data_IF_977324664553
#
_entry.id   IF_977324664553
#
_cell.length_a   1.000
_cell.length_b   1.000
_cell.length_c   1.000
_cell.angle_alpha   90.00
_cell.angle_beta   90.00
_cell.angle_gamma   90.00
#
_symmetry.space_group_name_H-M   'P 1'
#
loop_
_entity.id
_entity.type
_entity.pdbx_description
1 polymer ?
#
# COMPACT_ATOMS: atom_id res chain seq x y z
N UNK A 1 4.53 -20.35 -0.14
CA UNK A 1 4.82 -21.65 -0.54
C UNK A 1 6.15 -21.89 -0.18
N UNK A 2 6.93 -20.81 -0.75
CA UNK A 2 9.05 -21.19 -0.41
C UNK A 2 9.67 -21.29 1.32
N UNK A 3 8.91 -21.14 2.35
CA UNK A 3 9.02 -20.82 3.23
C UNK A 3 9.38 -21.94 4.08
N UNK A 4 8.99 -23.35 3.41
CA UNK A 4 8.32 -24.58 4.67
C UNK A 4 9.39 -25.57 4.41
N UNK A 5 10.40 -25.30 3.79
CA UNK A 5 12.02 -26.42 3.36
C UNK A 5 12.63 -26.24 3.64
N UNK A 6 13.49 -26.81 5.02
CA UNK A 6 14.71 -26.79 5.73
C UNK A 6 15.65 -27.42 4.97
N UNK A 7 17.02 -27.28 5.18
CA UNK A 7 18.25 -27.22 4.19
C UNK A 7 17.85 -29.46 3.87
N UNK A 8 18.00 -29.29 5.45
CA UNK A 8 17.66 -31.09 5.35
C UNK A 8 16.49 -31.66 4.86
N UNK A 9 15.49 -30.66 4.21
CA UNK A 9 14.54 -31.29 3.32
C UNK A 9 14.54 -31.24 1.50
N UNK A 10 15.44 -30.14 1.64
CA UNK A 10 16.02 -29.78 0.21
C UNK A 10 16.53 -30.98 -0.38
N UNK A 11 17.46 -31.52 0.46
CA UNK A 11 18.51 -32.69 -0.19
C UNK A 11 17.61 -34.25 -0.35
N UNK A 12 15.91 -34.14 -0.04
CA UNK A 12 15.32 -34.98 -0.08
C UNK A 12 14.64 -34.97 -1.93
N UNK A 13 14.85 -34.25 -2.21
CA UNK A 13 14.62 -33.54 -3.59
C UNK A 13 15.41 -34.20 -4.90
N UNK A 14 14.66 -34.10 -5.76
CA UNK A 14 15.14 -34.24 -7.04
C UNK A 14 16.56 -32.98 -7.20
N UNK A 15 17.59 -33.07 -7.58
CA UNK A 15 18.16 -32.26 -7.75
C UNK A 15 17.79 -31.20 -8.88
N UNK A 16 17.14 -31.16 -9.84
CA UNK A 16 16.40 -30.55 -10.27
C UNK A 16 14.81 -29.85 -9.44
N UNK A 17 14.65 -30.45 -9.02
CA UNK A 17 13.55 -29.83 -8.47
C UNK A 17 13.63 -29.19 -7.07
N UNK A 18 15.35 -29.40 -6.26
CA UNK A 18 16.18 -28.38 -5.43
C UNK A 18 16.21 -27.20 -5.63
N UNK A 19 16.95 -27.30 -6.87
CA UNK A 19 17.79 -26.14 -7.95
C UNK A 19 16.19 -25.24 -8.04
N UNK A 20 15.67 -25.36 -8.25
CA UNK A 20 14.22 -24.45 -8.87
C UNK A 20 13.89 -23.96 -7.63
N UNK A 21 13.57 -24.61 -5.94
CA UNK A 21 12.62 -24.08 -5.14
C UNK A 21 13.99 -23.17 -4.55
N UNK A 22 15.44 -23.79 -4.82
CA UNK A 22 16.85 -22.68 -3.89
C UNK A 22 16.44 -21.33 -4.94
N UNK A 23 16.30 -21.04 -6.29
CA UNK A 23 16.24 -20.30 -7.18
C UNK A 23 14.97 -19.62 -6.78
N UNK A 24 14.28 -19.46 -6.83
CA UNK A 24 13.04 -18.91 -6.14
C UNK A 24 12.42 -18.67 -5.10
N UNK A 25 13.30 -19.31 -4.46
CA UNK A 25 13.65 -18.71 -2.57
C UNK A 25 14.13 -17.93 -2.84
N UNK A 26 15.51 -17.24 -3.23
CA UNK A 26 16.15 -16.60 -3.32
C UNK A 26 15.69 -15.07 -4.55
N UNK A 27 15.23 -15.51 -5.18
CA UNK A 27 14.36 -14.29 -5.66
C UNK A 27 13.27 -14.04 -4.77
N UNK A 28 12.21 -14.83 -4.47
CA UNK A 28 11.43 -13.95 -3.61
C UNK A 28 11.89 -13.72 -1.82
N UNK A 29 13.14 -14.18 -1.39
CA UNK A 29 13.78 -13.35 -0.88
C UNK A 29 14.30 -12.20 -0.19
N UNK A 30 15.07 -11.78 -1.85
CA UNK A 30 15.42 -10.68 -2.39
C UNK A 30 14.49 -9.47 -2.61
N UNK A 31 13.11 -9.94 -2.81
CA UNK A 31 11.82 -9.14 -3.06
C UNK A 31 11.57 -8.76 -2.01
N UNK A 32 11.47 -9.60 -0.89
CA UNK A 32 11.02 -9.38 0.57
C UNK A 32 11.94 -8.56 1.27
N UNK A 33 13.39 -8.29 0.81
CA UNK A 33 14.27 -7.57 1.32
C UNK A 33 14.12 -5.93 0.94
N UNK A 34 13.94 -5.84 -0.38
CA UNK A 34 13.76 -4.48 -1.05
C UNK A 34 12.55 -4.09 -0.05
N UNK A 35 11.38 -4.15 -0.63
CA UNK A 35 10.23 -4.19 0.48
C UNK A 35 10.58 -3.67 2.21
N UNK A 36 11.28 -4.39 2.75
CA UNK A 36 11.27 -3.97 3.88
C UNK A 36 12.34 -2.71 3.71
N UNK A 37 13.49 -2.85 2.99
CA UNK A 37 14.24 -1.62 3.07
C UNK A 37 13.75 -0.11 2.37
N UNK A 38 12.68 -0.70 1.39
CA UNK A 38 11.65 0.86 0.71
C UNK A 38 10.75 1.06 2.13
N UNK A 39 9.80 -0.02 2.27
CA UNK A 39 9.42 0.38 4.23
C UNK A 39 9.64 0.94 5.15
N UNK A 40 11.36 0.68 4.96
CA UNK A 40 11.83 1.39 6.33
C UNK A 40 12.45 2.55 6.07
N UNK A 41 12.86 3.16 4.50
CA UNK A 41 13.20 4.34 4.29
C UNK A 41 11.71 5.09 4.19
N UNK A 42 10.51 4.48 3.64
CA UNK A 42 9.02 5.57 4.00
C UNK A 42 8.74 5.82 5.22
N UNK A 43 9.01 4.79 6.14
CA UNK A 43 8.39 4.88 7.50
C UNK A 43 9.34 5.74 7.86
N UNK A 44 10.15 5.74 7.88
CA UNK A 44 11.59 6.95 8.61
C UNK A 44 11.22 8.12 7.70
N UNK A 45 11.13 8.57 6.73
CA UNK A 45 10.48 10.09 5.70
C UNK A 45 9.41 10.33 6.68
N UNK A 46 8.44 9.40 6.74
CA UNK A 46 7.10 10.11 7.46
C UNK A 46 7.25 10.44 9.28
N UNK A 47 7.96 9.46 9.38
CA UNK A 47 8.54 9.41 10.61
C UNK A 47 9.02 11.39 11.09
N UNK A 48 10.37 11.73 10.04
CA UNK A 48 10.47 13.02 10.58
C UNK A 48 9.81 14.08 9.77
N UNK A 49 8.82 13.58 8.97
CA UNK A 49 7.45 14.38 8.60
C UNK A 49 6.81 14.95 9.89
N UNK A 50 6.50 13.84 10.55
CA UNK A 50 5.67 13.94 11.57
C UNK A 50 6.76 14.69 12.68
N UNK A 51 7.71 14.59 13.11
CA UNK A 51 8.34 15.13 14.20
C UNK A 51 8.80 16.31 13.98
N UNK A 52 9.27 16.80 12.90
CA UNK A 52 9.04 18.30 12.14
C UNK A 52 7.89 19.01 12.48
N UNK A 53 6.61 18.14 12.10
CA UNK A 53 5.12 18.96 12.32
C UNK A 53 5.12 19.43 13.87
N UNK A 54 5.29 18.31 14.83
CA UNK A 54 4.63 18.50 15.84
C UNK A 54 6.18 19.55 16.57
N UNK A 55 6.96 19.52 15.55
CA UNK A 55 8.15 20.26 16.35
C UNK A 55 7.60 21.57 16.19
N UNK A 56 7.40 22.30 14.83
CA UNK A 56 6.57 23.65 14.05
C UNK A 56 5.25 23.90 14.79
N UNK A 57 4.96 23.38 15.60
CA UNK A 57 3.36 23.23 15.90
C UNK A 57 3.69 24.05 17.72
N UNK A 58 4.96 23.04 18.07
CA UNK A 58 5.63 23.47 19.48
C UNK A 58 6.13 24.60 19.55
N UNK A 59 6.66 25.57 18.18
CA UNK A 59 7.50 26.42 17.77
C UNK A 59 6.91 27.55 18.06
N UNK A 60 5.74 27.34 17.02
CA UNK A 60 4.74 28.32 17.10
C UNK A 60 3.61 28.82 18.21
N UNK A 61 3.19 27.56 19.07
CA UNK A 61 2.56 28.16 20.46
C UNK A 61 3.49 28.46 21.04
N UNK A 62 5.03 28.55 20.82
CA UNK A 62 6.15 29.08 21.85
C UNK A 62 6.30 30.97 21.81
N UNK A 63 5.97 30.81 20.39
CA UNK A 63 6.49 32.59 19.72
C UNK A 63 5.07 33.13 19.85
N UNK A 64 3.94 32.29 19.62
CA UNK A 64 2.61 33.19 19.40
C UNK A 64 2.35 33.49 20.79
N UNK A 65 2.52 32.80 22.07
CA UNK A 65 2.66 33.36 23.55
C UNK A 65 4.11 34.03 23.62
N UNK A 66 4.65 34.05 23.24
CA UNK A 66 5.83 35.26 23.30
C UNK A 66 5.43 36.65 23.09
N UNK A 67 5.18 36.61 21.88
CA UNK A 67 4.38 38.02 21.14
C UNK A 67 3.23 38.11 21.50
N UNK A 68 2.10 37.10 21.90
CA UNK A 68 1.01 37.65 22.97
C UNK A 68 1.84 37.94 24.14
N UNK A 69 2.52 37.86 24.81
CA UNK A 69 2.97 38.68 26.40
C UNK A 69 4.15 40.55 25.91
N UNK A 70 4.13 40.48 24.59
CA UNK A 70 5.46 41.40 24.04
C UNK A 70 4.09 42.27 23.58
N UNK A 71 2.84 42.17 23.24
CA UNK A 71 1.86 42.74 22.73
C UNK A 71 1.15 43.68 23.76
N UNK A 72 1.45 43.08 24.78
CA UNK A 72 0.91 44.02 26.44
C UNK A 72 1.99 45.49 26.14
N UNK A 73 3.16 45.51 26.25
CA UNK A 73 3.75 46.52 25.99
C UNK A 73 3.44 47.28 24.44
N UNK A 74 2.36 46.91 23.46
CA UNK A 74 2.18 48.16 22.51
C UNK A 74 1.51 48.93 23.01
N UNK A 75 0.73 48.71 24.50
CA UNK A 75 0.03 49.72 24.83
C UNK A 75 1.43 50.74 25.24
N UNK A 76 1.99 50.60 25.95
CA UNK A 76 3.09 51.56 26.49
C UNK A 76 3.59 52.34 25.35
N UNK A 77 4.03 51.52 24.53
CA UNK A 77 4.50 52.04 22.91
C UNK A 77 3.05 53.23 22.46
N UNK A 78 2.03 53.01 22.85
CA UNK A 78 1.36 53.63 21.92
C UNK A 78 1.16 55.36 23.24
N UNK A 79 1.60 55.08 24.33
CA UNK A 79 1.38 56.00 24.97
C UNK A 79 1.99 57.33 25.14
N UNK A 80 3.55 56.37 24.84
CA UNK A 80 5.04 57.34 24.06
C UNK A 80 4.53 57.88 23.52
N UNK A 81 3.85 57.59 22.58
CA UNK A 81 3.78 58.39 20.54
C UNK A 81 3.01 59.14 21.47
N UNK A 82 1.21 59.18 21.97
CA UNK A 82 0.72 60.05 22.18
C UNK A 82 1.18 61.53 22.84
N UNK A 83 2.04 60.50 24.13
CA UNK A 83 2.33 61.76 24.89
C UNK A 83 3.56 62.36 24.44
N UNK A 84 4.69 62.34 23.66
CA UNK A 84 5.76 62.92 22.26
C UNK A 84 5.14 63.61 21.56
N UNK A 85 3.97 63.79 21.20
CA UNK A 85 3.03 64.73 19.70
C UNK A 85 2.96 65.73 19.95
N UNK A 86 3.02 66.26 20.78
CA UNK A 86 2.75 67.90 21.51
C UNK A 86 4.36 68.74 21.72
N UNK A 87 5.36 67.74 21.63
CA UNK A 87 6.99 67.83 21.63
C UNK A 87 7.59 68.52 20.42
N UNK A 88 7.73 69.48 19.85
CA UNK A 88 7.85 69.80 18.57
C UNK A 88 9.55 69.23 18.45
N UNK A 89 10.00 69.65 19.28
CA UNK A 89 11.31 69.64 19.51
C UNK A 89 12.20 68.23 19.78
N UNK A 90 11.45 66.95 19.63
CA UNK A 90 12.04 65.71 19.91
C UNK A 90 12.30 65.22 18.43
N UNK A 91 13.80 64.79 18.31
CA UNK A 91 14.55 64.25 17.55
C UNK A 91 13.90 62.89 17.01
N UNK A 92 13.42 62.23 16.30
CA UNK A 92 12.73 60.88 16.20
C UNK A 92 13.89 59.94 16.08
N UNK A 93 14.99 60.12 16.31
CA UNK A 93 16.10 58.91 17.01
C UNK A 93 16.15 59.24 18.20
N UNK A 94 15.18 60.05 18.87
CA UNK A 94 15.26 60.04 20.88
C UNK A 94 14.35 59.62 20.94
N UNK A 95 13.01 59.43 20.15
CA UNK A 95 11.77 58.59 20.38
C UNK A 95 11.76 57.36 20.16
N UNK A 96 12.44 56.73 19.00
CA UNK A 96 13.19 54.97 18.52
C UNK A 96 13.62 54.66 19.65
N UNK A 97 14.81 55.06 20.41
CA UNK A 97 15.42 54.72 21.70
C UNK A 97 14.70 54.63 22.19
N UNK A 98 13.36 55.62 22.96
CA UNK A 98 12.67 55.50 24.09
C UNK A 98 11.66 54.09 23.64
N UNK A 99 10.94 53.59 22.78
CA UNK A 99 10.14 52.89 22.06
C UNK A 99 11.00 51.54 22.11
N UNK A 100 12.08 51.30 21.79
CA UNK A 100 13.03 50.12 21.72
C UNK A 100 13.74 49.61 22.77
N UNK A 101 13.50 50.50 24.19
CA UNK A 101 13.82 50.34 25.14
C UNK A 101 12.68 49.55 26.35
N UNK A 102 11.35 49.77 25.05
CA UNK A 102 9.80 49.21 26.11
C UNK A 102 9.91 47.93 24.92
N UNK A 103 9.93 48.14 23.57
CA UNK A 103 9.93 46.40 22.28
C UNK A 103 10.88 47.01 21.88
N UNK A 104 11.86 45.75 21.99
CA UNK A 104 13.14 45.66 20.87
C UNK A 104 12.66 45.56 19.27
N UNK A 105 13.77 46.53 18.82
CA UNK A 105 13.21 46.76 17.19
C UNK A 105 12.94 45.37 16.59
N UNK A 106 14.02 44.33 17.08
CA UNK A 106 13.59 42.62 16.25
C UNK A 106 12.27 42.50 16.55
N UNK A 107 11.51 43.04 17.50
CA UNK A 107 10.10 42.06 17.96
C UNK A 107 8.82 43.10 17.17
N UNK A 108 9.69 44.48 16.91
CA UNK A 108 8.42 45.50 17.07
C UNK A 108 7.65 44.95 15.44
N UNK A 109 8.16 44.38 14.27
CA UNK A 109 7.95 44.37 13.43
C UNK A 109 6.91 42.69 13.48
N UNK A 110 7.63 41.84 14.09
CA UNK A 110 7.15 40.04 14.38
C UNK A 110 5.80 40.98 15.47
N UNK A 111 5.65 41.83 16.32
CA UNK A 111 4.11 42.16 16.93
C UNK A 111 3.54 42.73 16.11
N UNK A 112 3.37 43.49 15.42
CA UNK A 112 2.67 44.60 14.05
C UNK A 112 2.41 43.35 13.00
N UNK A 113 2.94 42.60 12.80
CA UNK A 113 2.68 41.40 12.15
C UNK A 113 1.52 40.58 12.67
N UNK A 114 1.73 40.22 13.57
CA UNK A 114 0.73 38.76 14.66
C UNK A 114 -0.11 39.94 15.40
N UNK A 115 0.17 41.01 15.10
CA UNK A 115 -1.54 41.72 15.07
C UNK A 115 -2.56 41.41 14.28
N UNK A 116 -2.01 41.84 12.62
CA UNK A 116 -2.17 41.65 11.70
C UNK A 116 -3.13 40.63 11.11
N UNK A 117 -3.15 39.64 12.35
CA UNK A 117 -3.04 38.01 11.72
C UNK A 117 -2.94 37.19 10.77
N UNK A 118 -1.17 37.77 10.78
CA UNK A 118 -0.18 37.11 10.19
C UNK A 118 -0.31 35.89 10.63
N UNK A 119 -0.36 34.76 10.05
CA UNK A 119 0.09 33.41 10.66
C UNK A 119 1.25 33.11 10.90
N UNK A 120 1.55 32.61 11.77
CA UNK A 120 3.38 31.90 12.22
C UNK A 120 3.28 31.41 11.07
N UNK A 121 4.66 31.57 10.18
CA UNK A 121 5.26 30.81 9.71
C UNK A 121 5.91 28.91 9.48
N UNK A 122 4.74 28.15 9.48
CA UNK A 122 4.91 26.49 9.99
C UNK A 122 6.29 26.24 9.37
N UNK A 123 6.27 26.44 7.95
CA UNK A 123 7.11 25.68 7.21
C UNK A 123 8.52 25.96 7.36
N UNK A 124 8.83 27.59 8.15
CA UNK A 124 9.91 27.80 8.49
C UNK A 124 10.91 26.90 9.53
N UNK A 125 9.71 26.55 10.48
CA UNK A 125 10.01 26.04 11.73
C UNK A 125 10.08 24.57 11.23
N UNK A 126 9.43 23.63 10.11
CA UNK A 126 9.69 22.47 9.97
C UNK A 126 11.07 22.26 9.21
N UNK A 127 11.81 23.05 8.59
CA UNK A 127 12.67 23.01 7.41
C UNK A 127 14.28 23.40 8.67
N UNK A 128 13.79 24.59 9.50
CA UNK A 128 14.67 24.34 10.82
C UNK A 128 14.49 22.82 11.49
N UNK A 129 13.67 22.07 11.75
CA UNK A 129 13.80 21.24 12.29
C UNK A 129 15.08 19.81 11.95
N UNK A 130 14.74 20.05 10.58
CA UNK A 130 15.71 19.16 9.55
C UNK A 130 17.14 19.37 9.65
N UNK A 131 17.07 20.82 9.67
CA UNK A 131 18.64 21.56 10.16
C UNK A 131 19.19 21.19 10.94
N UNK A 132 18.61 21.24 12.19
CA UNK A 132 18.97 20.61 13.54
C UNK A 132 19.24 19.16 13.88
N UNK A 133 18.54 18.64 12.76
CA UNK A 133 18.81 17.21 12.78
C UNK A 133 19.73 16.14 11.56
N UNK A 134 20.08 16.78 11.21
CA UNK A 134 21.02 16.54 10.27
C UNK A 134 21.71 15.37 10.02
N UNK A 135 22.91 15.24 11.13
CA UNK A 135 23.26 14.07 11.46
C UNK A 135 22.41 12.83 11.63
N UNK A 136 21.20 12.91 12.37
CA UNK A 136 20.56 11.45 13.11
C UNK A 136 19.67 11.12 11.53
N UNK A 137 19.14 12.47 10.41
CA UNK A 137 18.74 11.88 9.55
C UNK A 137 19.63 11.05 8.53
N UNK A 138 20.59 12.03 8.21
CA UNK A 138 21.72 11.20 7.46
C UNK A 138 21.93 9.95 7.66
N UNK A 139 22.72 9.55 9.10
CA UNK A 139 22.55 8.22 9.58
C UNK A 139 21.53 7.48 9.50
N UNK A 140 20.07 7.86 9.15
CA UNK A 140 19.42 6.48 9.09
C UNK A 140 18.45 6.51 7.95
N UNK A 141 18.86 7.55 6.81
CA UNK A 141 17.65 7.43 5.50
C UNK A 141 18.88 7.34 4.23
N UNK A 142 19.98 8.04 4.57
CA UNK A 142 20.82 8.16 3.48
C UNK A 142 21.22 6.94 3.18
N UNK A 143 21.44 5.61 3.93
CA UNK A 143 22.16 4.58 3.37
C UNK A 143 21.14 3.68 2.71
N UNK A 144 19.60 4.03 3.11
CA UNK A 144 18.69 2.88 2.36
C UNK A 144 18.36 4.21 1.26
N UNK A 145 18.69 4.95 1.09
CA UNK A 145 18.27 5.68 -0.30
C UNK A 145 19.57 5.63 -1.13
N UNK A 146 20.85 5.18 -0.68
CA UNK A 146 21.85 5.13 -1.23
C UNK A 146 21.78 3.54 -1.96
N UNK A 147 21.26 2.41 -0.88
CA UNK A 147 20.85 1.18 -1.30
C UNK A 147 19.66 0.85 -2.41
N UNK A 148 18.78 1.40 -2.24
CA UNK A 148 17.43 1.31 -2.82
C UNK A 148 17.89 1.48 -4.99
N UNK A 149 17.35 0.94 -5.34
CA UNK A 149 16.98 0.94 -6.57
C UNK A 149 15.97 1.77 -7.38
N UNK A 150 15.61 3.56 -7.36
CA UNK A 150 14.75 4.28 -8.11
C UNK A 150 14.73 3.93 -9.40
N UNK A 151 13.59 3.58 -10.19
CA UNK A 151 12.87 3.67 -10.85
C UNK A 151 11.97 4.47 -11.78
N UNK A 152 12.17 5.57 -12.47
CA UNK A 152 11.20 6.68 -12.52
C UNK A 152 10.73 6.33 -14.22
N UNK A 153 9.23 6.71 -13.81
CA UNK A 153 8.84 7.23 -15.17
C UNK A 153 9.46 7.67 -16.07
N UNK A 154 9.76 7.55 -17.43
CA UNK A 154 10.38 7.88 -18.80
C UNK A 154 9.63 9.59 -18.42
N UNK A 155 8.64 9.89 -18.26
CA UNK A 155 7.94 11.34 -18.27
C UNK A 155 8.46 12.54 -17.44
N UNK A 156 9.24 12.04 -16.15
CA UNK A 156 9.89 12.51 -15.38
C UNK A 156 11.34 12.08 -15.12
N UNK A 157 12.20 12.66 -16.16
CA UNK A 157 13.89 12.49 -16.57
C UNK A 157 14.27 13.26 -15.63
N UNK A 158 14.04 14.63 -15.12
CA UNK A 158 14.91 15.66 -14.28
C UNK A 158 14.97 15.08 -13.30
N UNK A 159 13.84 14.49 -12.22
CA UNK A 159 13.89 13.63 -11.01
C UNK A 159 14.28 12.67 -10.98
N UNK A 160 14.86 11.57 -12.65
CA UNK A 160 15.45 10.57 -12.43
C UNK A 160 16.99 10.70 -12.48
N UNK A 161 16.77 11.82 -13.33
CA UNK A 161 18.59 12.24 -13.45
C UNK A 161 19.40 12.69 -12.04
N UNK A 162 18.29 13.70 -11.30
CA UNK A 162 18.71 14.12 -10.06
C UNK A 162 19.09 12.99 -9.12
N UNK A 163 18.26 11.68 -9.11
CA UNK A 163 18.59 11.30 -8.12
C UNK A 163 19.56 10.33 -8.15
N UNK A 164 20.25 9.70 -9.77
CA UNK A 164 20.82 9.36 -10.35
C UNK A 164 22.27 10.07 -10.20
N UNK A 165 22.31 11.52 -10.09
CA UNK A 165 23.62 12.31 -9.61
C UNK A 165 23.67 12.85 -8.31
N UNK A 166 22.52 12.73 -7.21
CA UNK A 166 22.54 12.71 -5.90
C UNK A 166 23.26 11.49 -5.23
N UNK A 167 23.22 10.58 -5.79
CA UNK A 167 23.61 9.29 -5.16
C UNK A 167 25.40 9.04 -5.67
N UNK A 168 25.38 9.24 -7.09
CA UNK A 168 26.92 9.83 -7.45
C UNK A 168 28.20 10.64 -6.18
N UNK A 169 26.85 11.91 -6.14
CA UNK A 169 27.69 12.94 -5.38
C UNK A 169 27.98 12.25 -3.64
N UNK A 170 27.19 11.87 -3.23
CA UNK A 170 27.01 11.79 -1.95
C UNK A 170 27.94 9.73 -1.85
N UNK A 171 28.46 9.66 -2.90
CA UNK A 171 29.11 7.97 -2.70
C UNK A 171 30.57 8.90 -2.49
N UNK A 172 30.64 10.22 -3.83
CA UNK A 172 32.33 10.72 -3.58
C UNK A 172 32.50 11.73 -2.77
N UNK A 173 31.57 12.60 -2.57
CA UNK A 173 32.14 13.85 -1.74
C UNK A 173 31.19 13.85 -0.68
N UNK A 174 29.81 12.96 -0.16
CA UNK A 174 28.64 12.90 0.80
C UNK A 174 28.21 13.96 0.76
N UNK A 175 28.46 14.96 -0.40
CA UNK A 175 26.94 15.98 -0.49
C UNK A 175 26.24 15.95 -1.68
N UNK A 176 25.40 16.53 -1.70
CA UNK A 176 24.60 17.32 -3.21
C UNK A 176 25.27 18.17 -3.74
N UNK A 177 25.94 18.84 -4.94
CA UNK A 177 26.50 19.99 -5.30
C UNK A 177 25.70 20.24 -6.64
N UNK A 178 25.11 19.30 -7.06
CA UNK A 178 24.20 19.55 -8.50
C UNK A 178 22.84 19.40 -8.29
N UNK A 179 22.56 20.61 -8.48
CA UNK A 179 20.98 20.82 -7.40
C UNK A 179 19.92 21.52 -9.04
N UNK A 180 18.76 20.44 -9.27
CA UNK A 180 18.39 21.60 -10.48
C UNK A 180 17.06 21.56 -9.64
N UNK A 181 17.30 22.74 -9.52
CA UNK A 181 16.22 24.04 -8.57
C UNK A 181 14.64 23.97 -9.46
N UNK A 182 14.42 23.47 -10.92
CA UNK A 182 13.28 23.29 -11.32
C UNK A 182 12.49 21.85 -10.38
N UNK A 183 12.95 21.09 -10.09
CA UNK A 183 11.93 20.47 -8.78
C UNK A 183 11.78 21.19 -7.76
N UNK A 184 12.41 22.14 -7.32
CA UNK A 184 11.56 22.39 -6.23
C UNK A 184 10.37 23.95 -6.36
N UNK A 185 9.44 23.40 -5.69
CA UNK A 185 8.23 24.80 -5.98
C UNK A 185 8.56 26.07 -5.29
N UNK A 186 8.40 26.77 -5.99
CA UNK A 186 8.33 28.13 -5.66
C UNK A 186 8.22 28.24 -4.60
N UNK A 187 7.02 28.00 -3.48
CA UNK A 187 6.83 28.25 -1.98
C UNK A 187 7.65 27.13 -1.29
N UNK A 188 8.22 26.74 -1.62
CA UNK A 188 9.45 26.09 -0.42
C UNK A 188 11.00 26.26 -0.76
N UNK A 189 11.13 26.91 -2.01
CA UNK A 189 12.47 27.25 -2.32
C UNK A 189 13.53 27.86 -1.00
N UNK A 190 12.04 29.20 -0.53
CA UNK A 190 13.09 30.39 0.50
C UNK A 190 13.21 29.60 1.67
N UNK A 191 12.55 28.27 1.79
CA UNK A 191 13.28 27.41 3.24
C UNK A 191 13.92 26.31 3.25
N UNK A 192 14.76 26.30 2.09
CA UNK A 192 15.67 25.55 1.83
C UNK A 192 16.91 26.05 1.57
N UNK A 193 17.06 27.45 1.01
CA UNK A 193 18.17 28.58 0.74
C UNK A 193 19.12 28.72 1.87
N UNK A 194 19.93 29.19 2.07
CA UNK A 194 21.04 29.66 2.58
C UNK A 194 20.85 31.08 2.41
N UNK A 195 20.49 32.22 3.11
CA UNK A 195 20.41 34.00 3.21
C UNK A 195 21.46 34.66 3.95
N UNK A 196 22.27 33.57 4.12
CA UNK A 196 23.74 33.93 5.17
C UNK A 196 24.64 34.56 3.92
N UNK A 197 24.28 33.77 2.36
CA UNK A 197 25.27 34.47 1.34
C UNK A 197 24.66 35.48 0.44
N UNK A 198 26.10 35.96 0.09
CA UNK A 198 25.43 37.52 -0.77
C UNK A 198 24.66 36.75 -2.23
N UNK A 199 24.98 35.21 -2.47
CA UNK A 199 23.70 34.90 -3.18
C UNK A 199 23.39 33.78 -2.72
N UNK A 200 21.81 33.65 -2.55
CA UNK A 200 21.32 32.45 -1.86
C UNK A 200 21.46 31.35 -2.71
N UNK A 201 21.88 30.28 -2.33
CA UNK A 201 22.12 29.01 -2.53
C UNK A 201 21.14 27.79 -1.69
N UNK A 202 20.70 26.79 -2.48
CA UNK A 202 20.25 25.45 -1.79
C UNK A 202 20.87 24.87 -0.94
N UNK A 203 20.19 24.76 0.27
CA UNK A 203 21.04 23.88 1.44
C UNK A 203 21.08 22.44 1.07
N UNK A 204 22.56 22.06 0.79
CA UNK A 204 22.97 20.70 -0.18
C UNK A 204 21.88 19.67 0.82
N UNK A 205 21.83 19.78 2.44
CA UNK A 205 21.19 18.66 3.16
C UNK A 205 19.43 19.11 3.34
N UNK A 206 19.17 20.01 3.21
CA UNK A 206 18.00 20.56 3.46
C UNK A 206 17.12 19.73 1.67
N UNK A 207 18.17 19.58 0.88
CA UNK A 207 17.75 19.61 -0.95
C UNK A 207 17.20 18.03 -0.83
N UNK A 208 18.51 17.63 -0.43
CA UNK A 208 18.51 16.04 0.48
C UNK A 208 17.18 15.44 0.99
N UNK A 209 16.88 16.49 1.87
CA UNK A 209 15.62 15.78 2.21
C UNK A 209 14.68 16.06 1.52
N UNK A 210 14.25 17.10 0.86
CA UNK A 210 13.09 17.65 0.12
C UNK A 210 13.24 16.63 -1.43
N UNK A 211 14.39 15.75 -1.66
CA UNK A 211 14.50 14.47 -2.40
C UNK A 211 13.94 13.54 -1.79
N UNK A 212 13.94 13.07 -0.70
CA UNK A 212 13.90 12.32 -0.44
C UNK A 212 12.21 11.88 -0.07
N UNK A 213 11.28 13.08 0.24
CA UNK A 213 9.83 13.49 -0.12
C UNK A 213 9.39 13.38 -1.32
N UNK A 214 10.12 13.69 -2.64
CA UNK A 214 9.55 14.13 -3.61
C UNK A 214 10.00 12.48 -4.40
N UNK A 215 10.81 11.58 -3.56
CA UNK A 215 10.71 10.18 -4.01
C UNK A 215 9.90 9.25 -3.47
N UNK A 216 9.23 9.77 -2.20
CA UNK A 216 8.12 9.33 -1.46
C UNK A 216 6.48 9.61 -2.25
N UNK A 217 6.93 10.70 -2.87
CA UNK A 217 5.41 10.96 -3.51
C UNK A 217 5.76 10.14 -4.82
N UNK A 218 6.52 10.50 -5.61
CA UNK A 218 6.84 9.61 -6.43
C UNK A 218 6.20 8.15 -6.41
N UNK A 219 6.56 7.28 -5.30
CA UNK A 219 6.28 5.99 -4.96
C UNK A 219 4.57 6.08 -4.86
N UNK A 220 4.43 6.33 -4.16
CA UNK A 220 2.39 6.97 -3.91
C UNK A 220 1.61 7.40 -5.05
N UNK A 221 2.40 7.41 -6.03
CA UNK A 221 1.34 8.11 -7.25
C UNK A 221 1.75 6.66 -8.66
N UNK A 222 2.87 5.93 -8.23
CA UNK A 222 2.86 5.25 -9.31
C UNK A 222 3.66 5.63 -10.31
N UNK A 223 4.77 6.83 -9.95
CA UNK A 223 6.11 7.11 -11.16
C UNK A 223 7.32 6.47 -10.27
N UNK A 224 7.83 6.13 -9.26
CA UNK A 224 8.82 5.84 -8.87
C UNK A 224 8.56 3.98 -8.61
N UNK A 225 9.46 3.21 -9.31
CA UNK A 225 9.47 1.64 -8.81
C UNK A 225 10.58 1.24 -8.38
N UNK A 226 10.41 0.13 -8.08
CA UNK A 226 11.92 -1.03 -7.38
C UNK A 226 11.63 -1.90 -8.44
N UNK A 227 12.44 -2.48 -9.32
CA UNK A 227 12.16 -3.38 -10.13
C UNK A 227 11.55 -5.04 -9.23
N UNK A 228 12.88 -5.28 -8.36
CA UNK A 228 13.14 -6.17 -7.34
C UNK A 228 12.40 -6.31 -6.30
N UNK A 229 11.02 -5.65 -6.02
CA UNK A 229 9.73 -5.38 -5.37
C UNK A 229 9.01 -6.11 -5.02
N UNK A 230 7.97 -6.69 -4.24
CA UNK A 230 6.91 -7.31 -4.62
C UNK A 230 5.85 -6.40 -4.05
N UNK A 231 5.64 -4.92 -3.83
CA UNK A 231 4.80 -4.21 -3.93
C UNK A 231 5.64 -2.99 -4.21
N UNK A 232 6.36 -2.55 -5.31
CA UNK A 232 6.41 -1.32 -5.54
C UNK A 232 7.34 -1.70 -6.69
N UNK A 233 7.15 -3.05 -7.45
CA UNK A 233 7.72 -3.15 -8.88
C UNK A 233 6.89 -2.32 -10.21
N UNK A 234 7.48 -2.31 -10.95
CA UNK A 234 6.75 -1.99 -12.37
C UNK A 234 5.85 -2.52 -12.57
N UNK A 235 4.58 -2.61 -13.00
CA UNK A 235 3.38 -3.38 -14.23
C UNK A 235 4.61 -4.32 -15.14
N UNK A 236 5.42 -3.75 -15.88
CA UNK A 236 5.42 -4.09 -16.86
C UNK A 236 6.71 -5.41 -16.29
N UNK A 237 7.08 -5.33 -15.19
CA UNK A 237 7.63 -6.35 -15.14
C UNK A 237 6.56 -7.98 -14.48
N UNK A 238 5.39 -7.55 -14.11
CA UNK A 238 4.53 -8.46 -14.32
C UNK A 238 3.61 -9.36 -15.58
N UNK A 239 4.06 -8.45 -16.75
CA UNK A 239 3.68 -8.54 -18.28
C UNK A 239 4.40 -9.42 -19.00
N UNK A 240 3.67 -10.37 -19.67
CA UNK A 240 4.67 -11.06 -20.77
C UNK A 240 5.46 -10.32 -21.65
N UNK A 241 6.83 -10.58 -21.88
CA UNK A 241 7.64 -9.87 -22.83
C UNK A 241 7.16 -9.70 -24.21
N UNK A 242 7.04 -8.19 -24.56
CA UNK A 242 7.01 -7.63 -25.98
C UNK A 242 6.92 -9.08 -27.46
N UNK A 243 8.01 -9.53 -27.08
CA UNK A 243 8.45 -10.80 -28.41
C UNK A 243 7.52 -12.02 -27.41
N UNK A 244 7.16 -12.44 -26.73
CA UNK A 244 6.05 -13.73 -26.50
C UNK A 244 4.80 -12.77 -27.00
N UNK A 245 4.01 -11.68 -26.71
CA UNK A 245 2.92 -11.61 -26.43
C UNK A 245 2.63 -11.78 -27.99
N UNK A 246 3.13 -11.27 -28.88
CA UNK A 246 2.75 -11.71 -30.65
C UNK A 246 2.08 -12.79 -30.82
N UNK A 247 2.88 -13.87 -30.06
CA UNK A 247 3.08 -15.02 -30.39
C UNK A 247 1.81 -15.75 -29.77
N UNK A 248 1.40 -15.62 -28.40
CA UNK A 248 0.58 -15.89 -28.10
C UNK A 248 -1.21 -15.09 -28.45
N UNK A 249 -0.63 -13.73 -28.37
CA UNK A 249 -2.66 -13.25 -29.23
C UNK A 249 -2.79 -13.75 -30.47
N UNK A 250 -1.51 -14.28 -31.30
CA UNK A 250 -1.66 -15.22 -32.41
C UNK A 250 -2.70 -16.20 -31.91
N UNK A 251 -2.54 -17.32 -31.11
CA UNK A 251 -2.57 -18.76 -30.99
C UNK A 251 -4.32 -18.40 -29.72
N UNK A 252 -4.19 -17.40 -29.41
CA UNK A 252 -5.75 -17.47 -28.21
C UNK A 252 -6.75 -16.91 -28.73
N UNK A 253 -7.35 -16.68 -30.28
CA UNK A 253 -8.11 -16.34 -31.16
C UNK A 253 -9.05 -15.22 -30.80
N UNK A 254 -8.56 -14.54 -29.97
CA UNK A 254 -9.97 -13.72 -29.03
C UNK A 254 -10.39 -12.68 -29.74
N UNK A 255 -11.42 -12.49 -30.16
CA UNK A 255 -11.92 -11.09 -31.01
C UNK A 255 -11.44 -9.86 -30.39
N UNK A 256 -11.27 -9.49 -29.27
CA UNK A 256 -10.90 -8.27 -28.46
C UNK A 256 -9.35 -7.75 -28.82
N UNK A 257 -8.43 -8.77 -29.56
CA UNK A 257 -7.28 -8.46 -29.89
C UNK A 257 -6.91 -8.19 -30.92
N UNK A 258 -7.88 -8.82 -31.75
CA UNK A 258 -8.07 -8.01 -33.47
C UNK A 258 -7.99 -6.26 -33.17
N UNK A 259 -8.36 -6.29 -32.01
CA UNK A 259 -8.56 -4.16 -32.18
C UNK A 259 -7.79 -3.40 -31.17
N UNK A 260 -7.27 -2.19 -32.30
CA UNK A 260 -6.59 -1.15 -31.68
C UNK A 260 -7.19 -0.68 -29.98
N UNK A 261 -5.74 -0.51 -29.03
CA UNK A 261 -6.80 -0.10 -27.94
C UNK A 261 -7.11 1.19 -27.82
N UNK A 262 -7.12 2.04 -29.33
CA UNK A 262 -7.90 3.21 -29.18
C UNK A 262 -9.46 2.78 -29.88
N UNK A 263 -9.44 1.97 -30.85
CA UNK A 263 -11.12 1.58 -31.23
C UNK A 263 -11.62 0.52 -30.05
N UNK A 264 -11.04 -0.02 -28.87
CA UNK A 264 -11.46 -1.12 -28.17
C UNK A 264 -12.00 0.06 -26.65
N UNK A 265 -11.15 1.37 -26.86
CA UNK A 265 -11.31 2.27 -25.93
C UNK A 265 -12.67 3.49 -26.38
N UNK A 266 -12.41 3.37 -27.22
CA UNK A 266 -13.96 4.09 -28.13
C UNK A 266 -14.86 3.27 -27.94
N UNK A 267 -14.92 2.13 -28.40
CA UNK A 267 -16.21 1.84 -28.04
C UNK A 267 -16.70 0.96 -27.02
N UNK A 268 -16.04 1.42 -25.83
CA UNK A 268 -15.74 0.82 -24.18
C UNK A 268 -16.81 2.08 -23.90
N UNK A 269 -16.16 3.54 -24.28
CA UNK A 269 -16.91 4.22 -24.01
C UNK A 269 -17.82 4.85 -24.43
N UNK A 270 -18.37 4.76 -25.70
CA UNK A 270 -19.34 4.89 -26.08
C UNK A 270 -20.76 3.49 -25.51
N UNK A 271 -20.27 2.65 -25.06
CA UNK A 271 -21.46 1.66 -24.62
C UNK A 271 -21.43 2.22 -22.98
N UNK A 272 -20.12 2.77 -22.03
CA UNK A 272 -20.81 3.23 -21.06
C UNK A 272 -21.29 4.51 -21.28
N UNK A 273 -21.20 5.44 -22.30
CA UNK A 273 -22.31 6.52 -22.00
C UNK A 273 -23.39 6.00 -22.39
N UNK A 274 -24.04 4.73 -23.57
CA UNK A 274 -25.24 4.30 -23.69
C UNK A 274 -25.49 4.00 -22.66
N UNK A 275 -24.56 3.37 -21.59
CA UNK A 275 -26.01 2.41 -20.16
C UNK A 275 -25.89 3.20 -19.48
N UNK A 276 -25.12 4.46 -18.82
CA UNK A 276 -25.04 5.89 -18.26
C UNK A 276 -26.77 6.84 -18.56
N UNK A 277 -26.67 6.70 -20.35
CA UNK A 277 -28.09 7.03 -20.74
C UNK A 277 -28.97 6.50 -20.61
N UNK A 278 -29.20 5.42 -20.35
CA UNK A 278 -30.17 4.27 -20.08
C UNK A 278 -30.48 3.98 -18.79
N UNK A 279 -29.62 4.04 -18.06
CA UNK A 279 -30.15 4.20 -16.40
C UNK A 279 -30.58 5.28 -15.60
N UNK A 280 -30.28 6.21 -16.37
CA UNK A 280 -30.38 7.66 -15.96
C UNK A 280 -31.73 7.72 -16.27
N UNK A 281 -32.64 7.73 -17.52
CA UNK A 281 -34.08 7.53 -18.00
C UNK A 281 -34.17 6.45 -16.91
N UNK A 282 -34.24 5.34 -17.20
CA UNK A 282 -35.17 4.37 -16.24
C UNK A 282 -35.03 5.32 -14.86
N UNK A 283 -34.26 5.38 -14.67
CA UNK A 283 -34.46 6.51 -12.84
C UNK A 283 -35.39 7.39 -13.17
N UNK A 284 -35.54 8.08 -14.08
CA UNK A 284 -36.06 9.28 -14.73
C UNK A 284 -37.83 8.88 -14.51
N UNK A 285 -37.88 7.83 -15.00
CA UNK A 285 -39.23 7.14 -16.09
C UNK A 285 -39.69 6.66 -14.30
N UNK A 286 -39.38 6.42 -13.75
CA UNK A 286 -39.80 5.11 -12.36
C UNK A 286 -39.75 3.97 -12.66
N UNK A 287 -38.82 3.55 -13.53
CA UNK A 287 -38.84 2.15 -14.28
C UNK A 287 -37.25 1.40 -13.37
N UNK A 288 -36.80 1.73 -12.51
CA UNK A 288 -35.91 1.59 -12.06
C UNK A 288 -36.31 1.31 -10.11
N UNK A 289 -36.68 0.19 -10.23
CA UNK A 289 -37.36 -0.51 -8.69
C UNK A 289 -36.19 -0.20 -7.73
N UNK A 290 -35.21 -0.19 -7.65
CA UNK A 290 -33.84 0.43 -7.07
C UNK A 290 -33.80 1.19 -6.67
N UNK A 291 -34.08 2.48 -7.47
CA UNK A 291 -33.79 4.28 -6.69
C UNK A 291 -35.29 4.74 -7.08
N UNK A 292 -35.57 5.21 -5.48
CA UNK A 292 -36.99 5.98 -5.23
C UNK A 292 -36.59 7.11 -4.72
N UNK A 293 -37.00 7.90 -5.65
CA UNK A 293 -36.93 9.41 -5.46
C UNK A 293 -38.10 9.83 -4.60
N UNK A 294 -37.72 10.35 -3.46
CA UNK A 294 -38.56 11.02 -2.44
C UNK A 294 -38.68 12.28 -2.51
N UNK A 295 -40.40 12.56 -3.38
CA UNK A 295 -40.87 14.35 -3.17
C UNK A 295 -40.98 14.78 -2.54
N UNK A 296 -40.89 14.33 -1.26
CA UNK A 296 -40.64 15.02 0.19
C UNK A 296 -39.78 15.71 0.65
N UNK A 297 -38.57 14.71 0.66
CA UNK A 297 -36.97 15.49 0.88
C UNK A 297 -36.59 15.56 -0.33
N UNK A 298 -36.56 15.84 -1.84
CA UNK A 298 -35.74 16.20 -2.80
C UNK A 298 -34.39 14.92 -2.93
N UNK A 299 -34.59 14.00 -1.96
CA UNK A 299 -33.29 13.05 -2.08
C UNK A 299 -33.76 11.60 -3.01
N UNK A 300 -32.80 11.12 -2.97
CA UNK A 300 -32.48 9.88 -3.88
C UNK A 300 -32.45 8.84 -2.87
N UNK A 301 -33.04 7.79 -2.97
CA UNK A 301 -33.05 6.36 -1.71
C UNK A 301 -32.31 5.63 -2.45
N UNK A 302 -31.33 5.00 -2.76
CA UNK A 302 -30.82 3.76 -3.47
C UNK A 302 -31.02 2.82 -2.20
N UNK A 303 -32.18 1.53 -3.03
CA UNK A 303 -32.62 0.45 -1.77
C UNK A 303 -31.84 -0.74 -2.51
N UNK A 304 -30.63 -1.43 -2.20
CA UNK A 304 -29.82 -2.50 -2.66
C UNK A 304 -31.35 -4.10 -2.06
N UNK A 305 -31.57 -4.16 -3.21
CA UNK A 305 -32.38 -5.74 -3.44
C UNK A 305 -31.55 -6.25 -3.43
N UNK A 306 -31.15 -7.17 -1.69
CA UNK A 306 -30.93 -8.27 -0.74
C UNK A 306 -31.61 -8.81 -1.41
N UNK A 307 -32.80 -8.90 -2.24
CA UNK A 307 -33.84 -10.27 -2.36
C UNK A 307 -33.69 -10.64 -4.48
N UNK A 308 -32.25 -11.13 -4.88
CA UNK A 308 -31.99 -11.87 -5.50
C UNK A 308 -33.57 -13.30 -5.30
N UNK A 309 -34.53 -13.55 -5.84
CA UNK A 309 -35.11 -15.10 -5.92
C UNK A 309 -33.33 -15.93 -6.14
N UNK A 310 -33.11 -16.90 -5.57
CA UNK A 310 -32.23 -17.86 -5.41
C UNK A 310 -32.38 -18.29 -6.99
N UNK A 311 -31.70 -18.52 -8.18
CA UNK A 311 -32.18 -19.17 -9.47
C UNK A 311 -32.53 -20.46 -8.86
N UNK A 312 -33.99 -20.85 -9.43
CA UNK A 312 -34.54 -22.19 -9.51
C UNK A 312 -34.07 -23.21 -9.93
N UNK A 313 -32.74 -23.06 -9.91
CA UNK A 313 -31.91 -24.43 -10.55
C UNK A 313 -31.65 -25.54 -9.49
N UNK A 314 -31.69 -25.12 -8.25
CA UNK A 314 -31.88 -26.38 -7.77
C UNK A 314 -32.99 -27.09 -8.22
N UNK A 315 -32.92 -28.48 -8.62
CA UNK A 315 -33.82 -29.72 -8.67
C UNK A 315 -34.21 -29.68 -7.84
N UNK A 316 -35.90 -29.67 -7.47
CA UNK A 316 -36.83 -29.75 -5.89
C UNK A 316 -36.16 -30.94 -5.02
N UNK A 317 -36.07 -31.80 -5.83
CA UNK A 317 -35.11 -33.31 -5.28
C UNK A 317 -33.96 -32.98 -4.38
N UNK A 318 -33.34 -31.67 -4.75
CA UNK A 318 -32.42 -31.55 -3.85
C UNK A 318 -32.88 -30.97 -2.28
N UNK A 319 -33.84 -30.68 -2.40
CA UNK A 319 -34.46 -29.82 -1.42
C UNK A 319 -35.31 -31.07 -0.38
N UNK A 320 -35.28 -31.97 -0.61
CA UNK A 320 -35.67 -33.48 -0.03
C UNK A 320 -34.71 -34.41 0.97
N UNK A 321 -33.61 -33.57 0.70
CA UNK A 321 -32.34 -33.73 1.56
C UNK A 321 -32.12 -32.78 2.85
N UNK A 322 -31.64 -33.47 4.03
CA UNK A 322 -31.30 -32.91 4.86
C UNK A 322 -29.93 -32.40 4.87
N UNK A 323 -29.86 -31.05 4.96
CA UNK A 323 -28.38 -30.53 4.91
C UNK A 323 -27.32 -30.80 5.92
N UNK A 324 -26.23 -31.60 5.47
CA UNK A 324 -25.36 -31.51 6.15
C UNK A 324 -23.92 -30.72 6.29
N UNK A 325 -23.52 -30.55 7.46
CA UNK A 325 -22.24 -29.80 7.58
C UNK A 325 -20.96 -30.35 6.60
N UNK A 326 -20.58 -29.62 5.55
CA UNK A 326 -19.31 -29.57 5.36
C UNK A 326 -18.13 -30.57 5.86
N UNK A 327 -18.00 -30.17 7.36
CA UNK A 327 -16.95 -31.22 7.74
C UNK A 327 -17.61 -32.63 8.00
N UNK A 328 -18.84 -32.83 8.55
CA UNK A 328 -19.38 -33.94 8.77
C UNK A 328 -19.31 -34.79 6.98
N UNK A 329 -19.72 -33.98 6.33
CA UNK A 329 -19.64 -34.78 4.98
C UNK A 329 -18.29 -34.99 4.09
N UNK A 330 -17.12 -34.70 4.83
CA UNK A 330 -15.48 -34.68 4.55
C UNK A 330 -15.37 -36.63 5.59
N UNK A 331 -16.05 -36.37 6.99
CA UNK A 331 -15.94 -37.63 7.87
C UNK A 331 -16.50 -38.47 6.86
N UNK A 332 -17.37 -38.74 6.49
CA UNK A 332 -18.19 -39.63 5.70
C UNK A 332 -17.48 -39.97 4.58
N UNK A 333 -16.75 -39.14 3.65
CA UNK A 333 -16.24 -39.16 2.51
C UNK A 333 -14.68 -40.04 3.27
N UNK A 334 -14.56 -39.75 4.29
CA UNK A 334 -13.16 -40.11 4.85
C UNK A 334 -13.46 -41.67 5.11
N UNK A 335 -14.46 -41.89 5.77
CA UNK A 335 -14.68 -43.49 6.40
C UNK A 335 -15.06 -44.17 4.81
N UNK A 336 -15.52 -43.81 3.25
CA UNK A 336 -15.49 -44.67 2.73
C UNK A 336 -14.37 -44.39 1.90
N UNK A 337 -12.79 -43.34 1.27
CA UNK A 337 -12.30 -43.43 0.91
C UNK A 337 -10.53 -43.54 1.73
N UNK A 338 -11.08 -43.51 3.33
CA UNK A 338 -9.71 -43.29 3.58
C UNK A 338 -8.56 -42.31 3.27
N UNK A 339 -9.48 -41.06 2.80
CA UNK A 339 -8.44 -40.02 1.89
C UNK A 339 -7.42 -39.11 3.16
N UNK A 340 -7.78 -39.75 4.29
CA UNK A 340 -7.00 -38.55 5.65
C UNK A 340 -5.84 -39.56 5.68
N UNK A 341 -5.15 -40.62 5.15
CA UNK A 341 -4.23 -41.63 5.52
C UNK A 341 -3.32 -40.82 5.02
N UNK A 342 -3.20 -40.15 3.12
CA UNK A 342 -2.18 -39.51 2.78
C UNK A 342 -1.63 -38.38 3.45
N UNK A 343 -2.25 -37.51 4.30
CA UNK A 343 -1.75 -36.61 5.08
C UNK A 343 -1.11 -37.29 6.03
N UNK A 344 0.87 -37.64 5.35
CA UNK A 344 1.10 -38.08 6.27
C UNK A 344 2.45 -36.93 6.63
N UNK A 345 3.08 -36.99 8.01
CA UNK A 345 3.78 -36.16 8.28
C UNK A 345 4.93 -35.93 7.74
N UNK A 346 5.81 -34.34 7.13
CA UNK A 346 6.87 -33.99 6.38
C UNK A 346 8.06 -35.13 6.81
N UNK A 347 8.26 -35.04 8.23
CA UNK A 347 8.93 -36.29 8.70
C UNK A 347 8.58 -37.05 9.42
N UNK A 348 8.95 -38.31 8.24
CA UNK A 348 8.60 -39.49 8.39
C UNK A 348 8.73 -40.21 10.15
N UNK A 349 10.59 -40.14 10.24
CA UNK A 349 11.18 -40.90 11.21
C UNK A 349 10.97 -39.58 12.63
N UNK A 350 9.66 -38.55 12.32
CA UNK A 350 10.12 -37.88 13.40
C UNK A 350 8.57 -38.00 13.93
N UNK A 351 7.52 -38.66 13.24
CA UNK A 351 5.94 -38.87 13.98
C UNK A 351 6.01 -39.67 14.71
N UNK A 352 5.65 -39.06 16.01
CA UNK A 352 5.60 -39.26 17.80
C UNK A 352 4.02 -39.84 17.48
N UNK A 353 3.37 -38.55 17.16
CA UNK A 353 1.63 -39.12 17.44
C UNK A 353 1.13 -38.80 15.82
N UNK A 354 0.04 -39.91 15.71
CA UNK A 354 -0.84 -39.32 14.77
C UNK A 354 -1.49 -38.09 14.13
N UNK A 355 -1.59 -37.58 13.02
CA UNK A 355 -2.45 -36.57 13.26
C UNK A 355 -3.60 -36.77 13.56
N UNK A 356 -4.33 -35.36 13.95
CA UNK A 356 -5.59 -35.43 14.17
C UNK A 356 -6.01 -35.24 12.95
N UNK A 357 -7.47 -35.73 13.15
CA UNK A 357 -8.54 -35.85 11.86
C UNK A 357 -9.05 -34.18 11.81
N UNK A 358 -9.84 -33.39 13.01
CA UNK A 358 -10.51 -32.61 13.28
C UNK A 358 -9.45 -31.47 12.84
N UNK A 359 -8.16 -31.49 13.06
CA UNK A 359 -7.53 -30.64 12.85
C UNK A 359 -6.91 -30.41 11.48
N UNK A 360 -6.92 -31.59 10.84
CA UNK A 360 -6.85 -31.46 9.00
C UNK A 360 -8.02 -30.82 8.55
N UNK A 361 -8.75 -31.41 8.67
CA UNK A 361 -10.42 -31.22 8.30
C UNK A 361 -10.36 -29.80 8.75
N UNK A 362 -10.29 -28.82 9.95
CA UNK A 362 -10.34 -27.74 9.82
C UNK A 362 -9.61 -26.81 9.11
N UNK A 363 -8.36 -27.20 9.19
CA UNK A 363 -6.98 -26.89 8.18
C UNK A 363 -7.87 -26.81 6.57
N UNK A 364 -8.50 -27.89 6.06
CA UNK A 364 -8.79 -27.73 4.51
C UNK A 364 -9.73 -26.65 4.32
N UNK A 365 -11.01 -26.89 5.57
CA UNK A 365 -12.09 -26.12 5.34
C UNK A 365 -11.65 -24.13 5.39
N UNK A 366 -11.02 -23.95 6.43
CA UNK A 366 -10.13 -22.97 6.39
C UNK A 366 -9.30 -22.22 5.31
N UNK A 367 -8.36 -22.89 5.03
CA UNK A 367 -8.15 -22.64 3.56
C UNK A 367 -8.89 -22.67 2.32
N UNK A 368 -9.75 -23.79 1.97
CA UNK A 368 -10.83 -23.84 1.16
C UNK A 368 -11.99 -22.63 1.20
N UNK A 369 -12.24 -22.36 2.14
CA UNK A 369 -13.16 -21.23 2.29
C UNK A 369 -12.78 -19.53 2.07
N UNK A 370 -11.08 -19.66 2.08
CA UNK A 370 -10.47 -18.47 2.48
C UNK A 370 -10.67 -17.73 3.92
N UNK A 371 -11.51 -18.52 4.55
CA UNK A 371 -11.24 -17.71 6.26
C UNK A 371 -10.13 -17.88 6.50
N UNK A 372 -9.21 -18.61 6.29
CA UNK A 372 -7.95 -18.74 6.97
C UNK A 372 -7.64 -19.65 8.45
N UNK A 373 -6.56 -19.96 9.07
CA UNK A 373 -6.69 -20.82 10.04
C UNK A 373 -6.92 -19.72 11.49
N UNK A 374 -6.68 -18.07 11.24
CA UNK A 374 -6.85 -17.50 12.80
C UNK A 374 -8.81 -17.41 12.66
N UNK A 375 -9.54 -17.10 11.88
CA UNK A 375 -10.50 -17.19 11.82
C UNK A 375 -11.34 -18.52 12.34
N UNK A 376 -10.57 -19.43 11.72
CA UNK A 376 -11.26 -20.90 12.29
C UNK A 376 -10.42 -21.42 13.80
N UNK A 377 -9.49 -20.76 14.07
CA UNK A 377 -9.41 -20.97 15.42
C UNK A 377 -10.15 -20.47 16.85
N UNK A 378 -10.66 -18.83 15.94
CA UNK A 378 -11.39 -18.46 17.09
C UNK A 378 -13.22 -18.72 16.91
N UNK A 379 -13.18 -19.55 16.17
CA UNK A 379 -14.76 -19.82 16.03
C UNK A 379 -14.64 -21.76 16.32
N UNK A 380 -13.74 -22.11 16.48
CA UNK A 380 -13.68 -23.37 17.11
C UNK A 380 -13.37 -23.96 18.23
N UNK A 381 -12.86 -25.08 18.32
CA UNK A 381 -13.11 -25.49 19.79
C UNK A 381 -11.11 -25.63 19.69
N UNK A 382 -10.70 -24.97 18.61
CA UNK A 382 -8.76 -25.42 17.82
C UNK A 382 -7.82 -24.14 18.42
N UNK A 383 -6.92 -24.36 18.91
CA UNK A 383 -6.11 -23.26 18.96
C UNK A 383 -4.99 -23.28 17.81
N UNK A 384 -5.07 -22.04 17.67
CA UNK A 384 -4.43 -21.51 16.33
C UNK A 384 -2.77 -21.84 16.17
N UNK A 385 -2.27 -22.43 17.44
CA UNK A 385 -0.92 -22.64 17.49
C UNK A 385 -0.98 -24.44 16.57
N UNK A 386 -1.85 -25.08 17.03
CA UNK A 386 -2.16 -26.48 16.44
C UNK A 386 -2.90 -26.51 15.41
N UNK A 387 -3.36 -25.73 14.62
CA UNK A 387 -3.85 -25.63 13.47
C UNK A 387 -2.59 -25.53 12.60
N UNK A 388 -1.69 -24.61 13.16
CA UNK A 388 -0.63 -23.26 12.27
C UNK A 388 0.47 -24.81 12.17
N UNK A 389 0.49 -25.65 13.19
CA UNK A 389 1.69 -26.51 12.99
C UNK A 389 0.82 -27.91 12.40
N UNK A 390 -0.58 -28.20 12.39
CA UNK A 390 -0.89 -29.43 11.69
C UNK A 390 -0.64 -28.95 10.43
N UNK A 391 -1.18 -27.47 9.65
CA UNK A 391 -0.92 -27.07 8.29
C UNK A 391 0.46 -27.02 8.26
N UNK A 392 1.40 -26.75 8.53
CA UNK A 392 2.81 -27.16 8.29
C UNK A 392 3.05 -28.39 7.78
N UNK A 393 2.69 -29.36 8.92
CA UNK A 393 3.66 -30.85 9.27
C UNK A 393 2.97 -31.56 8.13
N UNK A 394 1.76 -31.79 7.97
CA UNK A 394 0.57 -32.24 7.51
C UNK A 394 0.06 -31.59 5.51
N UNK A 395 -0.24 -30.56 5.41
CA UNK A 395 -0.77 -30.12 4.74
C UNK A 395 -0.08 -29.85 3.69
N UNK A 396 0.60 -30.43 2.50
CA UNK A 396 1.62 -29.97 1.58
C UNK A 396 1.17 -30.45 0.02
N UNK A 397 1.21 -29.53 -0.84
CA UNK A 397 0.79 -30.40 -2.40
C UNK A 397 0.62 -31.43 -2.98
N UNK A 398 1.70 -32.33 -2.20
CA UNK A 398 1.65 -33.92 -2.49
C UNK A 398 0.59 -34.36 -1.85
N UNK A 399 0.51 -34.05 -0.01
CA UNK A 399 -0.61 -34.99 0.45
C UNK A 399 -1.77 -34.32 -0.03
N UNK A 400 -2.10 -33.51 -0.56
CA UNK A 400 -3.48 -32.76 -0.90
C UNK A 400 -3.94 -33.10 -2.34
N UNK A 401 -2.49 -33.75 -2.81
CA UNK A 401 -2.84 -34.60 -4.24
C UNK A 401 -3.18 -35.48 -3.83
N UNK A 402 -2.52 -36.53 -3.26
CA UNK A 402 -2.54 -37.88 -2.97
C UNK A 402 -4.15 -38.09 -2.21
N UNK A 403 -4.90 -37.05 -1.40
CA UNK A 403 -6.07 -37.36 -0.59
C UNK A 403 -7.30 -37.07 -1.82
N UNK A 404 -7.24 -36.21 -2.71
CA UNK A 404 -7.96 -35.53 -3.90
C UNK A 404 -7.87 -37.64 -4.60
N UNK A 405 -6.91 -37.80 -5.04
CA UNK A 405 -6.90 -38.79 -5.90
C UNK A 405 -7.55 -39.86 -5.54
N UNK A 406 -7.27 -40.22 -4.05
CA UNK A 406 -8.16 -40.91 -3.10
C UNK A 406 -9.71 -41.20 -3.45
N UNK A 407 -9.76 -39.73 -3.15
CA UNK A 407 -11.48 -39.68 -3.57
C UNK A 407 -11.69 -39.78 -4.36
N UNK A 408 -11.18 -39.46 -5.93
CA UNK A 408 -11.71 -39.30 -6.97
C UNK A 408 -11.69 -40.75 -7.68
N UNK A 409 -10.83 -41.39 -7.21
CA UNK A 409 -10.72 -43.13 -7.76
C UNK A 409 -11.63 -43.86 -7.24
N UNK A 410 -12.42 -43.43 -6.09
CA UNK A 410 -13.18 -44.06 -5.26
C UNK A 410 -15.12 -43.87 -5.70
N UNK A 411 -14.84 -43.08 -6.30
CA UNK A 411 -16.86 -42.88 -6.58
C UNK A 411 -16.68 -43.29 -8.19
N UNK A 412 -17.80 -43.52 -8.34
CA UNK A 412 -18.20 -44.77 -9.43
C UNK A 412 -18.64 -43.45 -10.62
N UNK A 413 -19.36 -42.34 -9.95
CA UNK A 413 -19.90 -41.42 -11.06
C UNK A 413 -19.00 -41.01 -12.12
N UNK A 414 -17.45 -40.98 -11.52
CA UNK A 414 -16.50 -40.64 -12.32
C UNK A 414 -16.20 -41.31 -13.85
N UNK A 415 -16.84 -42.74 -13.99
CA UNK A 415 -17.07 -43.06 -15.36
C UNK A 415 -17.99 -42.73 -16.23
N UNK A 416 -19.07 -41.84 -15.54
CA UNK A 416 -19.88 -41.01 -16.37
C UNK A 416 -19.57 -39.98 -16.81
N UNK A 417 -18.50 -38.99 -16.03
CA UNK A 417 -17.45 -38.01 -16.85
C UNK A 417 -16.84 -38.06 -17.44
N UNK A 418 -16.08 -39.61 -17.85
CA UNK A 418 -14.92 -39.98 -18.79
C UNK A 418 -15.23 -39.50 -20.59
N UNK A 419 -14.87 -38.14 -21.12
CA UNK A 419 -14.43 -37.49 -22.21
C UNK A 419 -14.10 -38.20 -23.44
N UNK A 420 -12.89 -39.23 -22.35
CA UNK A 420 -11.80 -39.58 -23.34
C UNK A 420 -11.52 -41.14 -22.93
N UNK A 421 -11.14 -41.97 -23.53
CA UNK A 421 -10.73 -43.34 -23.03
C UNK A 421 -9.14 -43.27 -22.55
N UNK A 422 -8.42 -41.94 -22.59
CA UNK A 422 -7.09 -41.77 -22.08
C UNK A 422 -7.41 -41.40 -20.56
N UNK A 423 -7.74 -41.33 -20.06
CA UNK A 423 -8.35 -40.76 -18.79
C UNK A 423 -9.53 -40.35 -17.72
N UNK A 424 -9.54 -40.66 -16.94
CA UNK A 424 -10.82 -39.93 -15.63
C UNK A 424 -10.90 -38.55 -15.56
N UNK A 425 -12.16 -37.84 -15.85
CA UNK A 425 -12.03 -36.59 -16.22
C UNK A 425 -13.32 -36.14 -14.97
N UNK A 426 -12.96 -35.43 -13.99
CA UNK A 426 -13.35 -34.40 -13.01
C UNK A 426 -13.73 -33.11 -13.71
N UNK A 427 -15.00 -32.42 -13.55
CA UNK A 427 -15.17 -31.02 -13.64
C UNK A 427 -14.14 -30.48 -12.07
N UNK A 428 -13.21 -30.21 -12.24
CA UNK A 428 -11.92 -29.57 -11.25
C UNK A 428 -12.70 -27.99 -11.59
N UNK A 429 -13.02 -27.58 -12.85
CA UNK A 429 -13.71 -25.78 -12.84
C UNK A 429 -14.97 -25.80 -11.71
N UNK A 430 -14.25 -25.65 -10.65
CA UNK A 430 -15.30 -25.26 -9.51
C UNK A 430 -16.12 -23.53 -9.86
N UNK A 431 -16.93 -23.91 -10.63
CA UNK A 431 -18.03 -22.81 -11.17
C UNK A 431 -18.56 -22.00 -10.55
N UNK A 432 -17.54 -20.73 -10.71
CA UNK A 432 -17.65 -19.47 -10.46
C UNK A 432 -19.12 -18.82 -10.58
N UNK A 433 -19.26 -19.13 -8.93
CA UNK A 433 -20.68 -17.83 -8.24
C UNK A 433 -20.24 -16.98 -7.31
N UNK A 434 -20.10 -16.29 -7.30
CA UNK A 434 -19.96 -14.05 -6.79
C UNK A 434 -20.12 -15.34 -5.34
N UNK A 435 -19.23 -15.41 -4.79
CA UNK A 435 -19.53 -15.35 -3.66
C UNK A 435 -19.14 -13.86 -2.85
N UNK A 436 -20.75 -13.32 -2.82
CA UNK A 436 -21.28 -12.27 -1.71
C UNK A 436 -20.80 -12.10 -0.57
N UNK A 437 -19.83 -11.16 -0.34
CA UNK A 437 -19.77 -9.99 1.08
C UNK A 437 -21.21 -9.24 0.88
#
# INVERSE_FOLDING_TARGET
MFQNYRTSQLKQFTPAKASIYIVSFLCQRYGHINDNLTNGFYRGIRKYEQSASQYSDTQIAKEANRLSKQIKKVSDVLHVLANSANDETMLAKALLKNIYKILPQSDLASVADFMAKVELDKKQFIWQYYRQNKVTIRRNLRRLFLTLEFEIDKAHFELANQIILAKQELRQCGEIKTIDEDLIRPSDLPYIQNDDLDVPTVDPFLFECYLYRKILQALDNDICYIHHSHQYRPLDDYLINKVDQKQLSSSMSLPMLNVTISELSAGLKELLEEQMKNTSKRINQGANDYVIYSDQTNTIKWSLSVKNPVPTVNNRVFEQFDQVGIIELMRVVNQETNFFDEFTHFQSKYQRTQPNLNDILACILGNGTNFGLYKIANISDRSFNDLRATQANYLRLETLRAANDVMTASLPIFEYYQIDERGQHGSIDGQKFECRF
#
